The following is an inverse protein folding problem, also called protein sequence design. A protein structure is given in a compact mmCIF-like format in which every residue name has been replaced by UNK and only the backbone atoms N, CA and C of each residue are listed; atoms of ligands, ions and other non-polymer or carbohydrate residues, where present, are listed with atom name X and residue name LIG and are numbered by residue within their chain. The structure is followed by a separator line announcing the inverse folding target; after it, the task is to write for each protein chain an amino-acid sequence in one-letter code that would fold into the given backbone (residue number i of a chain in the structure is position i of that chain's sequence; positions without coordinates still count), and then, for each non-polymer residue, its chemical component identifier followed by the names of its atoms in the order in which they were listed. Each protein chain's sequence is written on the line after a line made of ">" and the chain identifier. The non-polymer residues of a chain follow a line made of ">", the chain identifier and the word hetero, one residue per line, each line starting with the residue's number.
data_IF_893443491945
#
_entry.id   IF_893443491945
#
_cell.length_a   1.000
_cell.length_b   1.000
_cell.length_c   1.000
_cell.angle_alpha   90.00
_cell.angle_beta   90.00
_cell.angle_gamma   90.00
#
_symmetry.space_group_name_H-M   'P 1'
#
loop_
_entity.id
_entity.type
_entity.pdbx_description
1 polymer ?
#
# COMPACT_ATOMS: atom_id res chain seq x y z
N UNK A 1 24.81 -54.15 46.63
CA UNK A 1 23.88 -54.35 45.07
C UNK A 1 24.05 -53.28 44.35
N UNK A 2 24.87 -53.07 43.30
CA UNK A 2 25.33 -52.16 42.66
C UNK A 2 24.12 -51.97 41.14
N UNK A 3 23.79 -50.86 40.50
CA UNK A 3 23.46 -50.54 38.82
C UNK A 3 22.13 -50.48 38.87
N UNK A 4 21.85 -49.24 38.26
CA UNK A 4 22.42 -48.72 37.07
C UNK A 4 21.20 -47.60 36.14
N UNK A 5 21.29 -46.45 35.42
CA UNK A 5 20.97 -46.10 34.20
C UNK A 5 19.08 -45.53 33.83
N UNK A 6 19.36 -44.20 33.60
CA UNK A 6 18.58 -43.49 32.19
C UNK A 6 18.24 -42.52 32.24
N UNK A 7 18.55 -41.17 31.41
CA UNK A 7 17.29 -40.36 31.03
C UNK A 7 16.15 -39.87 30.56
N UNK A 8 15.54 -39.05 30.83
CA UNK A 8 14.38 -38.53 29.95
C UNK A 8 14.09 -36.96 30.39
N UNK A 9 13.93 -36.31 29.24
CA UNK A 9 13.43 -34.74 28.90
C UNK A 9 12.84 -34.20 30.02
N UNK A 10 13.53 -33.37 30.88
CA UNK A 10 12.62 -32.37 31.74
C UNK A 10 12.26 -30.64 30.86
N UNK A 11 11.31 -30.33 30.99
CA UNK A 11 10.31 -29.63 29.88
C UNK A 11 11.33 -28.14 30.16
N UNK A 12 11.83 -27.28 28.94
CA UNK A 12 11.97 -25.91 29.36
C UNK A 12 11.02 -25.18 29.19
N UNK A 13 10.60 -24.50 29.90
CA UNK A 13 9.42 -23.22 29.94
C UNK A 13 8.66 -22.44 29.14
N UNK A 14 7.70 -22.55 28.38
CA UNK A 14 7.37 -22.47 27.19
C UNK A 14 6.58 -21.12 26.78
N UNK A 15 7.74 -20.16 27.75
CA UNK A 15 7.59 -19.37 27.73
C UNK A 15 8.37 -18.04 26.80
N UNK A 16 9.33 -18.67 26.56
CA UNK A 16 10.95 -18.16 25.42
C UNK A 16 10.20 -18.56 24.17
N UNK A 17 9.35 -19.27 23.72
CA UNK A 17 8.63 -19.52 22.44
C UNK A 17 7.62 -18.75 21.89
N UNK A 18 7.14 -17.95 22.43
CA UNK A 18 5.54 -17.09 22.52
C UNK A 18 6.38 -15.27 21.89
N UNK A 19 7.43 -15.27 21.86
CA UNK A 19 8.09 -13.77 21.33
C UNK A 19 8.52 -13.58 20.22
N UNK A 20 8.31 -14.42 19.08
CA UNK A 20 9.06 -14.43 17.58
C UNK A 20 7.20 -14.83 16.86
N UNK A 21 6.28 -13.88 16.86
CA UNK A 21 5.48 -14.32 15.78
C UNK A 21 5.04 -12.81 14.78
N UNK A 22 6.21 -13.19 14.13
CA UNK A 22 6.80 -12.15 12.80
C UNK A 22 6.14 -11.46 12.59
N UNK A 23 6.55 -9.64 13.46
CA UNK A 23 6.21 -8.81 12.62
C UNK A 23 6.93 -8.67 11.09
N UNK A 24 6.57 -8.87 10.09
CA UNK A 24 6.77 -8.56 8.54
C UNK A 24 6.84 -6.99 8.69
N UNK A 25 8.24 -6.49 8.56
CA UNK A 25 8.37 -5.07 8.37
C UNK A 25 8.36 -5.37 6.63
N UNK A 26 6.82 -4.81 6.13
CA UNK A 26 6.88 -4.93 4.60
C UNK A 26 6.91 -3.56 4.35
N UNK A 27 7.56 -2.66 3.52
CA UNK A 27 7.66 -1.63 2.98
C UNK A 27 6.90 -2.21 1.77
N UNK A 28 5.67 -1.66 1.63
CA UNK A 28 4.48 -1.68 0.60
C UNK A 28 3.87 -0.74 -0.17
N UNK A 29 3.87 -0.05 -1.01
CA UNK A 29 2.41 0.91 -1.57
C UNK A 29 1.12 0.35 -2.09
N UNK A 30 0.51 1.37 -0.83
CA UNK A 30 -1.14 0.72 -0.52
C UNK A 30 -2.04 1.78 -1.06
N UNK A 31 -3.07 1.72 -1.26
CA UNK A 31 -4.02 2.63 -1.02
C UNK A 31 -4.64 2.99 -0.31
N UNK A 32 -4.65 3.87 0.81
CA UNK A 32 -5.48 4.64 2.05
C UNK A 32 -6.96 5.18 1.66
N UNK A 33 -7.96 4.61 1.92
CA UNK A 33 -9.01 5.50 1.47
C UNK A 33 -9.49 6.37 2.95
N UNK A 34 -9.67 7.51 2.87
CA UNK A 34 -10.22 8.39 4.05
C UNK A 34 -11.12 8.65 4.08
N UNK A 35 -11.97 9.05 5.09
CA UNK A 35 -13.44 9.65 4.99
C UNK A 35 -13.89 10.78 3.66
N UNK A 36 -14.93 10.36 3.34
CA UNK A 36 -15.10 11.37 2.04
C UNK A 36 -15.02 10.69 0.89
N UNK A 37 -14.37 9.47 0.80
CA UNK A 37 -13.91 8.89 0.00
C UNK A 37 -12.78 9.31 -1.44
N UNK A 38 -11.81 10.22 -0.47
CA UNK A 38 -10.58 10.11 -0.47
C UNK A 38 -9.59 9.00 -1.05
N UNK A 39 -9.06 9.00 -2.01
CA UNK A 39 -7.78 7.65 -2.25
C UNK A 39 -6.76 8.71 -2.31
N UNK A 40 -5.58 8.08 -1.37
CA UNK A 40 -4.23 8.51 -1.39
C UNK A 40 -3.58 7.01 -1.01
N UNK A 41 -2.12 7.83 -1.90
CA UNK A 41 -1.38 6.81 -1.42
C UNK A 41 -0.45 6.66 0.18
N UNK A 42 -0.13 5.16 0.11
CA UNK A 42 0.40 4.96 1.34
C UNK A 42 1.45 4.33 1.64
N UNK A 43 2.56 4.25 2.70
CA UNK A 43 3.55 3.01 2.64
C UNK A 43 3.18 1.96 3.48
N UNK A 44 2.45 0.81 3.72
CA UNK A 44 3.05 -0.19 4.88
C UNK A 44 4.23 0.05 5.13
N UNK A 45 4.31 -0.50 6.86
CA UNK A 45 5.75 -0.51 7.62
C UNK A 45 5.97 -1.83 8.55
N UNK A 46 4.70 -2.23 9.10
CA UNK A 46 4.56 -3.66 9.53
C UNK A 46 2.72 -4.01 9.78
N UNK A 47 2.44 -5.32 9.67
CA UNK A 47 1.25 -5.92 9.84
C UNK A 47 1.35 -6.69 11.19
N UNK A 48 0.25 -6.68 11.58
CA UNK A 48 -0.38 -7.83 13.07
C UNK A 48 -1.69 -8.06 12.52
N UNK A 49 -2.15 -9.49 13.05
CA UNK A 49 -3.33 -9.58 13.00
C UNK A 49 -4.65 -8.45 13.68
N UNK A 50 -3.95 -7.81 14.51
CA UNK A 50 -5.36 -6.95 14.69
C UNK A 50 -4.87 -5.53 14.35
N UNK A 51 -4.29 -5.05 13.75
CA UNK A 51 -3.74 -3.74 12.89
C UNK A 51 -2.37 -3.40 11.87
N UNK A 52 -1.86 -2.30 11.58
CA UNK A 52 -0.78 -2.28 10.53
C UNK A 52 -0.45 -0.86 11.50
N UNK A 53 0.97 -0.67 11.16
CA UNK A 53 1.54 0.84 10.77
C UNK A 53 1.95 0.92 9.22
N UNK A 54 1.50 2.44 9.13
CA UNK A 54 1.59 2.98 8.23
C UNK A 54 2.48 4.47 7.95
N UNK A 55 2.72 4.89 6.97
CA UNK A 55 3.04 6.00 6.39
C UNK A 55 2.13 7.11 5.75
N UNK A 56 1.75 7.73 6.25
CA UNK A 56 1.04 8.69 5.07
C UNK A 56 1.30 10.28 4.93
N UNK A 57 0.99 10.50 3.54
CA UNK A 57 1.65 12.47 3.11
C UNK A 57 0.58 13.23 3.61
N UNK A 58 -0.83 12.61 4.18
CA UNK A 58 -1.86 13.78 4.36
C UNK A 58 -2.47 13.72 5.52
N UNK A 59 -2.84 14.56 5.90
CA UNK A 59 -3.12 15.21 7.09
C UNK A 59 -4.34 14.38 7.63
N UNK A 60 -4.51 13.50 8.67
CA UNK A 60 -5.46 13.03 8.93
C UNK A 60 -5.23 12.58 10.93
N UNK A 61 -6.28 12.23 11.46
CA UNK A 61 -6.38 12.23 13.11
C UNK A 61 -7.05 11.04 13.68
N UNK A 62 -6.90 10.45 14.97
CA UNK A 62 -7.23 9.28 15.36
C UNK A 62 -8.22 9.71 15.54
N UNK A 63 -9.02 8.40 15.51
CA UNK A 63 -10.23 7.98 15.34
C UNK A 63 -10.99 7.71 14.21
N UNK A 64 -10.70 8.36 12.92
CA UNK A 64 -11.35 8.38 11.61
C UNK A 64 -10.84 6.73 11.23
N UNK A 65 -12.12 6.61 10.49
CA UNK A 65 -12.44 5.41 10.26
C UNK A 65 -11.34 5.63 8.14
N UNK A 66 -10.66 4.13 8.15
CA UNK A 66 -9.86 3.86 6.93
C UNK A 66 -9.97 2.76 6.01
N UNK A 67 -9.93 2.73 4.87
CA UNK A 67 -10.03 1.34 4.35
C UNK A 67 -8.67 1.25 3.56
N UNK A 68 -7.80 0.55 3.96
CA UNK A 68 -6.53 0.16 3.23
C UNK A 68 -6.75 -1.03 2.22
N UNK A 69 -6.32 -0.69 1.01
CA UNK A 69 -6.47 -1.61 -0.31
C UNK A 69 -5.03 -1.90 -0.89
N UNK A 70 -4.66 -2.85 -0.42
CA UNK A 70 -3.06 -3.72 -0.96
C UNK A 70 -2.87 -4.12 -1.99
N UNK A 71 -1.88 -4.47 -2.56
CA UNK A 71 -1.59 -4.43 -4.35
C UNK A 71 -2.08 -5.83 -4.96
N UNK A 72 -2.97 -6.83 -3.78
CA UNK A 72 -3.60 -8.11 -4.34
C UNK A 72 -5.30 -7.50 -4.31
N UNK A 73 -5.92 -6.09 -4.12
CA UNK A 73 -6.67 -5.69 -4.23
C UNK A 73 -7.92 -6.26 -3.07
N UNK A 74 -7.18 -6.63 -1.84
CA UNK A 74 -7.72 -6.84 -0.52
C UNK A 74 -7.64 -5.75 0.24
N UNK A 75 -9.00 -5.67 0.62
CA UNK A 75 -9.08 -4.26 1.68
C UNK A 75 -9.29 -4.73 3.12
N UNK A 76 -8.94 -3.79 3.67
CA UNK A 76 -8.72 -3.95 5.16
C UNK A 76 -9.64 -2.51 6.05
N UNK A 77 -10.59 -2.76 6.51
CA UNK A 77 -11.13 -1.71 7.18
C UNK A 77 -10.50 -1.51 8.69
N UNK A 78 -10.32 -0.43 9.10
CA UNK A 78 -10.17 0.16 10.73
C UNK A 78 -10.15 1.58 11.07
N UNK A 79 -9.65 1.89 12.34
CA UNK A 79 -9.36 3.00 12.42
C UNK A 79 -7.83 3.57 12.87
N UNK A 80 -7.93 4.72 12.84
CA UNK A 80 -6.30 5.28 13.15
C UNK A 80 -6.48 5.22 14.54
N UNK A 81 -5.81 4.60 15.11
CA UNK A 81 -5.27 4.83 16.54
C UNK A 81 -4.45 5.61 17.08
N UNK A 82 -3.28 5.90 16.21
CA UNK A 82 -2.58 6.88 16.30
C UNK A 82 -1.81 7.44 15.33
N UNK A 83 -1.35 8.69 15.60
CA UNK A 83 -0.71 9.16 14.73
C UNK A 83 0.54 9.75 14.98
N UNK A 84 1.85 10.01 14.34
CA UNK A 84 2.79 10.51 14.91
C UNK A 84 3.70 10.84 13.59
N UNK A 85 3.49 12.02 13.47
CA UNK A 85 4.13 12.87 12.21
C UNK A 85 3.68 12.51 11.05
N UNK A 86 4.52 11.72 10.01
CA UNK A 86 3.54 10.98 9.37
C UNK A 86 3.10 9.33 9.58
N UNK A 87 3.90 8.99 10.44
CA UNK A 87 3.09 7.25 10.50
C UNK A 87 1.85 7.38 11.74
N UNK A 88 0.96 6.42 10.88
CA UNK A 88 -0.16 6.36 11.53
C UNK A 88 -0.36 4.99 12.19
N UNK A 89 -0.92 4.33 13.22
CA UNK A 89 -0.97 2.77 13.51
C UNK A 89 -2.59 3.03 13.51
N UNK A 90 -3.10 2.02 12.40
CA UNK A 90 -4.67 1.71 12.29
C UNK A 90 -5.43 -0.13 13.40
N UNK A 91 -5.77 0.31 14.02
CA UNK A 91 -6.57 -1.04 14.30
C UNK A 91 -7.61 -1.42 13.81
N UNK A 92 -7.70 -2.73 13.47
CA UNK A 92 -8.31 -3.34 12.57
C UNK A 92 -9.87 -3.18 12.75
N UNK A 93 -10.92 -3.38 12.24
CA UNK A 93 -12.07 -3.55 12.51
C UNK A 93 -12.67 -4.89 12.81
N UNK A 94 -11.98 -5.73 12.38
CA UNK A 94 -12.35 -7.44 12.53
C UNK A 94 -10.62 -8.29 12.19
N UNK A 95 -10.53 -8.99 13.16
CA UNK A 95 -9.00 -9.87 13.19
C UNK A 95 -8.75 -10.31 11.80
N UNK A 96 -7.33 -9.95 10.70
CA UNK A 96 -7.31 -10.36 9.72
C UNK A 96 -6.45 -11.77 10.14
N UNK A 97 -6.87 -13.17 10.04
CA UNK A 97 -6.75 -14.43 9.72
C UNK A 97 -4.86 -14.34 8.64
N UNK A 98 -4.03 -15.13 9.56
CA UNK A 98 -2.25 -15.18 10.07
C UNK A 98 -2.23 -15.59 8.14
N UNK A 99 -2.77 -16.46 7.45
CA UNK A 99 -2.97 -16.80 6.39
C UNK A 99 -2.74 -15.95 4.99
N UNK A 100 -3.84 -15.08 5.12
CA UNK A 100 -4.25 -14.01 4.47
C UNK A 100 -3.00 -12.56 4.58
N UNK A 101 -2.45 -12.56 6.13
CA UNK A 101 -1.50 -11.73 6.63
C UNK A 101 -0.04 -11.86 5.56
N UNK A 102 -0.26 -13.41 5.70
CA UNK A 102 1.21 -13.89 4.54
C UNK A 102 1.23 -13.56 3.42
N UNK A 103 -0.13 -13.95 2.49
CA UNK A 103 -0.24 -13.32 1.61
C UNK A 103 -0.04 -12.33 1.25
N UNK A 104 -0.47 -11.73 2.02
CA UNK A 104 0.26 -9.86 1.87
C UNK A 104 1.22 -9.76 1.98
N UNK A 105 2.19 -10.37 2.97
CA UNK A 105 3.25 -10.14 3.59
C UNK A 105 4.36 -10.89 2.44
N UNK A 106 4.30 -12.11 1.64
CA UNK A 106 4.60 -12.91 0.76
C UNK A 106 5.66 -11.69 -0.02
N UNK A 107 6.42 -11.32 -0.08
CA UNK A 107 7.69 -10.86 -0.97
C UNK A 107 8.04 -12.57 -2.35
N UNK A 108 6.88 -12.53 -2.68
CA UNK A 108 6.66 -13.52 -3.84
C UNK A 108 7.24 -12.64 -4.72
N UNK A 109 8.07 -13.54 -5.80
CA UNK A 109 8.34 -12.90 -7.13
C UNK A 109 7.31 -12.90 -7.83
N UNK A 110 5.98 -13.13 -7.59
CA UNK A 110 4.84 -12.68 -8.19
C UNK A 110 4.07 -11.57 -8.24
N UNK A 111 4.44 -10.83 -6.94
CA UNK A 111 4.50 -9.35 -6.35
C UNK A 111 5.13 -8.51 -7.51
N UNK A 112 5.77 -8.49 -7.90
CA UNK A 112 6.56 -7.79 -8.97
C UNK A 112 6.33 -7.65 -10.05
N UNK A 113 5.50 -8.73 -10.49
CA UNK A 113 4.67 -8.71 -11.45
C UNK A 113 2.87 -8.08 -11.44
N UNK A 114 2.51 -7.84 -10.15
CA UNK A 114 1.85 -7.10 -10.09
C UNK A 114 1.77 -5.66 -10.41
N UNK A 115 0.85 -4.85 -10.83
CA UNK A 115 0.82 -3.48 -11.47
C UNK A 115 0.98 -2.48 -10.10
N UNK A 116 1.34 -1.58 -10.29
CA UNK A 116 1.48 -0.62 -8.97
C UNK A 116 0.03 0.24 -8.85
N UNK A 117 -0.09 0.25 -7.60
CA UNK A 117 -1.63 0.45 -7.50
C UNK A 117 -1.92 1.51 -8.37
N UNK A 118 -2.76 2.48 -8.71
CA UNK A 118 -3.27 3.38 -9.27
C UNK A 118 -4.08 3.95 -8.71
N UNK A 119 -4.02 5.28 -8.51
CA UNK A 119 -5.21 6.23 -7.67
C UNK A 119 -6.43 6.89 -8.47
N UNK A 120 -7.42 6.69 -8.33
CA UNK A 120 -8.60 7.57 -9.46
C UNK A 120 -7.80 9.39 -8.74
N UNK A 121 -8.23 9.68 -10.07
CA UNK A 121 -8.08 11.37 -9.53
C UNK A 121 -9.03 11.90 -10.74
N UNK A 122 -8.98 13.42 -10.48
CA UNK A 122 -9.81 14.29 -11.12
C UNK A 122 -9.28 15.81 -11.48
N UNK A 123 -8.32 15.83 -12.38
CA UNK A 123 -7.44 16.74 -12.46
C UNK A 123 -7.36 17.36 -14.00
N UNK A 124 -6.99 18.32 -14.74
CA UNK A 124 -6.85 18.89 -15.78
C UNK A 124 -5.23 19.26 -15.81
N UNK A 125 -4.52 18.21 -17.12
CA UNK A 125 -3.16 18.42 -17.01
C UNK A 125 -2.72 18.80 -18.52
N UNK A 126 -1.29 19.56 -19.09
CA UNK A 126 -1.54 20.22 -20.48
C UNK A 126 -0.73 18.91 -21.19
N UNK A 127 -1.17 18.43 -22.01
CA UNK A 127 -0.34 17.22 -23.08
C UNK A 127 0.64 17.92 -23.87
N UNK A 128 1.78 17.87 -23.90
CA UNK A 128 2.31 18.19 -25.44
C UNK A 128 3.21 17.20 -26.21
N UNK A 129 2.45 17.44 -27.55
CA UNK A 129 3.35 16.59 -28.77
C UNK A 129 3.65 17.22 -29.56
N UNK A 130 4.61 16.48 -30.63
CA UNK A 130 5.52 17.08 -31.32
C UNK A 130 4.24 18.81 -32.27
N UNK A 131 3.14 18.52 -32.17
CA UNK A 131 2.62 19.43 -33.19
C UNK A 131 1.42 20.57 -32.23
N UNK A 132 1.16 20.17 -31.29
CA UNK A 132 0.51 20.94 -29.89
C UNK A 132 0.34 20.78 -28.58
N UNK A 133 -0.25 21.64 -27.98
CA UNK A 133 -0.41 21.63 -26.79
C UNK A 133 -1.98 21.32 -26.59
N UNK A 134 -2.75 20.76 -25.53
CA UNK A 134 -3.37 19.88 -25.59
C UNK A 134 -4.01 19.88 -23.97
N UNK A 135 -5.19 20.30 -23.95
CA UNK A 135 -5.76 20.23 -22.28
C UNK A 135 -6.39 19.15 -22.40
N UNK A 136 -6.14 18.05 -21.21
CA UNK A 136 -6.47 16.73 -21.01
C UNK A 136 -6.95 16.51 -19.64
N UNK A 137 -8.04 15.93 -19.31
CA UNK A 137 -8.86 15.62 -18.56
C UNK A 137 -7.80 14.06 -17.41
N UNK A 138 -7.07 13.84 -16.66
CA UNK A 138 -6.56 12.82 -16.01
C UNK A 138 -7.08 12.23 -15.21
N UNK A 139 -7.57 10.60 -15.24
CA UNK A 139 -8.70 9.81 -14.92
C UNK A 139 -7.95 8.94 -13.47
N UNK A 140 -6.89 8.72 -13.91
CA UNK A 140 -6.23 8.13 -12.84
C UNK A 140 -4.65 7.82 -13.22
N UNK A 141 -3.82 7.94 -12.26
CA UNK A 141 -2.53 7.59 -12.66
C UNK A 141 -1.58 6.85 -11.57
N UNK A 142 -0.74 6.06 -11.57
CA UNK A 142 0.15 5.10 -11.30
C UNK A 142 1.61 5.53 -11.15
N UNK A 143 2.29 4.71 -10.81
CA UNK A 143 3.71 4.81 -11.06
C UNK A 143 4.26 4.81 -12.44
N UNK A 144 3.75 3.78 -13.09
CA UNK A 144 4.00 3.40 -14.62
C UNK A 144 3.10 4.21 -15.91
N UNK A 145 2.95 5.28 -15.60
CA UNK A 145 1.93 5.77 -16.38
C UNK A 145 0.23 6.62 -16.11
N UNK A 146 -0.63 6.84 -16.66
CA UNK A 146 -1.84 7.57 -16.59
C UNK A 146 -2.65 7.38 -17.55
N UNK A 147 -3.84 7.43 -17.14
CA UNK A 147 -5.29 7.64 -18.18
C UNK A 147 -5.06 9.12 -17.92
N UNK A 148 -5.13 9.19 -19.59
CA UNK A 148 -6.10 10.98 -19.96
C UNK A 148 -7.31 10.36 -20.75
N UNK A 149 -8.66 11.66 -20.61
CA UNK A 149 -9.41 11.79 -21.32
C UNK A 149 -9.28 13.18 -22.41
N UNK A 150 -8.67 12.74 -23.70
CA UNK A 150 -8.91 14.02 -24.54
C UNK A 150 -9.39 14.44 -25.37
N UNK A 151 -9.67 15.53 -26.10
CA UNK A 151 -10.78 15.99 -27.02
C UNK A 151 -10.76 15.17 -28.36
N UNK A 152 -9.60 14.71 -28.77
CA UNK A 152 -9.45 13.97 -29.73
C UNK A 152 -8.24 12.60 -29.27
N UNK A 153 -8.72 11.67 -30.60
CA UNK A 153 -7.49 10.84 -30.08
C UNK A 153 -6.26 10.69 -30.83
N UNK A 154 -5.22 10.38 -30.03
CA UNK A 154 -3.75 10.38 -30.48
C UNK A 154 -3.30 8.87 -30.92
N UNK A 155 -2.84 9.31 -32.19
CA UNK A 155 -1.71 7.92 -32.31
C UNK A 155 -0.95 7.17 -31.57
N UNK A 156 -1.34 5.67 -31.20
CA UNK A 156 -0.22 5.28 -30.53
C UNK A 156 1.05 4.94 -30.56
N UNK A 157 2.26 5.41 -29.99
CA UNK A 157 3.50 5.71 -29.94
C UNK A 157 4.05 6.78 -30.22
N UNK A 158 2.99 7.97 -30.25
CA UNK A 158 3.13 9.31 -30.43
C UNK A 158 3.78 9.92 -29.28
N UNK A 159 4.93 10.35 -29.10
CA UNK A 159 5.80 11.11 -28.45
C UNK A 159 5.44 12.22 -27.19
N UNK A 160 4.86 12.20 -26.27
CA UNK A 160 4.08 13.63 -25.57
C UNK A 160 4.68 13.77 -24.32
N UNK A 161 4.61 14.35 -23.99
CA UNK A 161 5.13 14.86 -22.23
C UNK A 161 3.90 15.51 -21.55
N UNK A 162 3.67 15.04 -20.47
CA UNK A 162 2.29 15.44 -19.72
C UNK A 162 3.05 16.93 -18.06
N UNK A 163 2.30 17.69 -18.19
CA UNK A 163 2.38 18.55 -17.29
C UNK A 163 0.98 18.20 -16.40
N UNK A 164 1.15 18.31 -15.17
CA UNK A 164 0.14 18.36 -13.79
C UNK A 164 0.61 19.53 -12.75
N UNK A 165 -0.64 19.97 -12.50
CA UNK A 165 -0.09 20.66 -11.59
C UNK A 165 0.74 19.83 -10.38
N UNK A 166 1.23 20.71 -9.67
CA UNK A 166 2.70 20.01 -8.72
C UNK A 166 3.37 19.46 -8.83
N UNK A 167 3.74 18.64 -10.00
CA UNK A 167 4.47 18.00 -10.57
C UNK A 167 5.37 18.67 -11.88
N UNK A 168 6.62 17.58 -11.56
CA UNK A 168 7.63 18.39 -13.07
C UNK A 168 6.86 17.62 -14.13
N UNK A 169 7.01 18.34 -15.31
CA UNK A 169 6.99 17.89 -16.28
C UNK A 169 7.45 16.27 -16.60
N UNK A 170 6.38 15.35 -17.26
CA UNK A 170 7.11 13.97 -17.45
C UNK A 170 6.52 13.68 -18.85
N UNK A 171 7.90 12.88 -19.31
CA UNK A 171 7.88 12.68 -20.66
C UNK A 171 7.12 11.25 -20.28
N UNK A 172 6.16 10.12 -21.49
CA UNK A 172 5.88 9.56 -21.75
C UNK A 172 7.44 8.39 -22.39
N UNK A 173 7.31 7.39 -21.83
CA UNK A 173 8.31 6.29 -21.86
C UNK A 173 7.64 5.52 -23.09
#
# INVERSE_FOLDING_TARGET
>A
MFFFKRRRMADLPGHERRRSIRHATVIQVAKIRLEENREELCLLRDVSPEGLKAEVYVRTECGKHVEIEVQTGHRIGGRIAWVTGKEIGVSFDEPMPMSAMLAHCSFDSRLSKLRPPRLEVDMYGLLRTDGSDVVVRVRNISQAGLQIAAPEPFHIGTACAITLPGLAPRAAT
#
